data_IF_021766742794
#
_entry.id   IF_021766742794
#
_cell.length_a   1.000
_cell.length_b   1.000
_cell.length_c   1.000
_cell.angle_alpha   90.00
_cell.angle_beta   90.00
_cell.angle_gamma   90.00
#
_symmetry.space_group_name_H-M   'P 1'
#
loop_
_entity.id
_entity.type
_entity.pdbx_description
1 polymer ?
#
# COMPACT_ATOMS: atom_id res chain seq x y z
N UNK A 1 6.77 -25.95 -24.74
CA UNK A 1 7.16 -26.78 -23.72
C UNK A 1 8.61 -25.86 -22.57
N UNK A 2 7.81 -25.51 -21.63
CA UNK A 2 9.26 -24.56 -20.71
C UNK A 2 9.15 -25.46 -19.76
N UNK A 3 10.33 -26.47 -19.76
CA UNK A 3 11.04 -27.40 -18.84
C UNK A 3 10.82 -27.19 -17.08
N UNK A 4 9.99 -27.29 -16.65
CA UNK A 4 9.83 -26.78 -14.97
C UNK A 4 10.61 -25.93 -14.35
N UNK A 5 10.86 -24.89 -14.01
CA UNK A 5 12.09 -23.95 -13.31
C UNK A 5 11.55 -23.31 -12.59
N UNK A 6 11.74 -23.04 -11.09
CA UNK A 6 11.90 -22.52 -9.75
C UNK A 6 12.52 -21.43 -10.24
N UNK A 7 11.77 -20.10 -9.92
CA UNK A 7 12.64 -18.75 -10.05
C UNK A 7 12.16 -18.23 -8.48
N UNK A 8 13.55 -17.13 -8.20
CA UNK A 8 12.72 -15.90 -7.23
C UNK A 8 12.70 -14.85 -7.80
N UNK A 9 11.41 -14.29 -7.35
CA UNK A 9 11.04 -12.83 -7.57
C UNK A 9 11.00 -12.34 -6.06
N UNK A 10 11.94 -11.49 -6.51
CA UNK A 10 12.54 -10.04 -5.23
C UNK A 10 12.27 -8.37 -6.39
N UNK A 11 11.07 -8.21 -4.97
CA UNK A 11 10.47 -6.71 -5.07
C UNK A 11 10.66 -6.06 -4.54
N UNK A 12 10.88 -4.85 -4.86
CA UNK A 12 11.30 -3.83 -4.01
C UNK A 12 10.14 -2.79 -4.19
N UNK A 13 9.58 -2.06 -3.36
CA UNK A 13 8.41 -1.11 -3.76
C UNK A 13 8.58 -0.15 -3.12
N UNK A 14 8.59 1.11 -3.18
CA UNK A 14 9.13 2.66 -2.63
C UNK A 14 10.71 2.92 -2.58
N UNK A 15 11.25 2.49 -3.26
CA UNK A 15 12.44 2.82 -3.74
C UNK A 15 13.12 3.89 -4.49
N UNK A 16 12.52 4.31 -5.05
CA UNK A 16 12.83 5.58 -5.65
C UNK A 16 12.46 6.90 -4.72
N UNK A 17 12.76 7.00 -3.91
CA UNK A 17 12.31 8.04 -2.77
C UNK A 17 13.63 8.71 -2.84
N UNK A 18 13.90 10.44 -3.18
CA UNK A 18 14.87 11.17 -2.53
C UNK A 18 15.02 11.13 -1.09
N UNK A 19 14.81 11.63 -0.36
CA UNK A 19 15.39 10.56 1.05
C UNK A 19 15.68 9.01 1.13
N UNK A 20 15.77 7.92 0.76
CA UNK A 20 16.34 7.02 1.02
C UNK A 20 17.45 6.97 0.23
N UNK A 21 18.87 6.29 0.53
CA UNK A 21 19.91 6.28 0.08
C UNK A 21 20.35 4.43 0.28
N UNK A 22 20.36 4.07 -0.61
CA UNK A 22 20.62 2.25 -0.75
C UNK A 22 22.51 2.27 -1.04
N UNK A 23 23.00 1.14 -0.06
CA UNK A 23 24.51 1.16 -0.46
C UNK A 23 25.04 1.21 -1.60
N UNK A 24 24.25 0.83 -2.48
CA UNK A 24 24.40 0.34 -4.26
C UNK A 24 22.92 0.79 -4.88
N UNK A 25 23.17 1.59 -6.05
CA UNK A 25 21.78 1.98 -6.64
C UNK A 25 21.04 0.82 -7.12
N UNK A 26 19.68 0.94 -6.98
CA UNK A 26 19.02 -0.33 -7.34
C UNK A 26 18.93 -0.74 -8.61
N UNK A 27 19.13 -1.59 -9.65
CA UNK A 27 19.33 -1.66 -10.74
C UNK A 27 18.73 -2.64 -11.73
N UNK A 28 18.56 -3.03 -12.86
CA UNK A 28 18.12 -4.40 -12.93
C UNK A 28 19.19 -5.52 -13.31
N UNK A 29 20.65 -4.83 -12.89
CA UNK A 29 22.04 -5.68 -12.87
C UNK A 29 21.82 -6.72 -11.83
N UNK A 30 21.99 -5.40 -10.75
CA UNK A 30 21.78 -6.94 -9.21
C UNK A 30 21.01 -7.88 -9.44
N UNK A 31 22.15 -8.96 -8.71
CA UNK A 31 22.01 -10.14 -8.09
C UNK A 31 21.51 -10.67 -6.73
N UNK A 32 20.71 -11.71 -7.00
CA UNK A 32 19.58 -12.34 -5.76
C UNK A 32 20.61 -11.54 -4.17
N UNK A 33 21.99 -12.38 -4.17
CA UNK A 33 22.29 -11.34 -3.30
C UNK A 33 23.32 -10.56 -2.77
N UNK A 34 23.36 -9.82 -4.26
CA UNK A 34 23.32 -8.42 -3.91
C UNK A 34 22.15 -7.62 -3.57
N UNK A 35 21.01 -7.92 -4.03
CA UNK A 35 19.92 -6.95 -3.31
C UNK A 35 19.42 -7.58 -1.83
N UNK A 36 19.57 -8.92 -1.27
CA UNK A 36 19.76 -9.33 -0.22
C UNK A 36 20.70 -8.88 1.08
N UNK A 37 21.77 -8.22 0.58
CA UNK A 37 22.75 -7.76 1.48
C UNK A 37 22.85 -5.92 1.07
N UNK A 38 21.96 -5.49 -0.13
CA UNK A 38 21.60 -4.34 0.59
C UNK A 38 20.84 -3.43 1.84
N UNK A 39 21.59 -2.16 1.58
CA UNK A 39 21.08 -1.55 3.12
C UNK A 39 20.83 0.14 2.94
N UNK A 40 19.70 0.42 3.44
CA UNK A 40 19.14 1.47 3.46
C UNK A 40 19.23 2.21 4.23
N UNK A 41 19.83 3.50 3.99
CA UNK A 41 19.33 4.85 4.62
C UNK A 41 18.35 6.16 5.00
N UNK A 42 18.12 6.64 5.56
CA UNK A 42 17.22 7.99 5.09
C UNK A 42 17.12 8.67 6.20
N UNK A 43 16.75 9.79 5.53
CA UNK A 43 16.71 10.98 6.87
C UNK A 43 15.20 11.48 7.51
N UNK A 44 13.99 11.13 6.80
CA UNK A 44 13.07 11.20 7.40
C UNK A 44 12.00 9.66 6.79
N UNK A 45 10.84 9.84 7.58
CA UNK A 45 10.18 8.84 7.55
C UNK A 45 8.58 9.50 7.16
N UNK A 46 8.40 9.21 6.05
CA UNK A 46 6.54 9.47 5.67
C UNK A 46 5.67 8.48 4.78
N UNK A 47 4.72 8.78 5.40
CA UNK A 47 3.17 7.67 5.46
C UNK A 47 2.96 7.13 4.28
N UNK A 48 3.31 8.41 3.27
CA UNK A 48 2.65 8.02 1.89
C UNK A 48 4.12 7.35 1.14
N UNK A 49 5.02 6.98 1.80
CA UNK A 49 6.60 6.40 1.21
C UNK A 49 7.11 5.37 2.15
N UNK A 50 6.55 4.58 2.56
CA UNK A 50 6.86 3.27 3.54
C UNK A 50 7.89 2.06 2.57
N UNK A 51 9.38 2.11 2.66
CA UNK A 51 9.94 0.94 1.91
C UNK A 51 9.29 -0.44 2.07
N UNK A 52 9.11 -1.35 0.76
CA UNK A 52 8.31 -2.62 1.25
C UNK A 52 9.19 -3.53 0.15
N UNK A 53 9.57 -5.07 0.83
CA UNK A 53 10.19 -5.69 0.25
C UNK A 53 9.39 -7.05 0.13
N UNK A 54 9.72 -7.86 -0.80
CA UNK A 54 9.08 -9.24 -1.15
C UNK A 54 9.83 -10.27 -1.71
N UNK A 55 9.64 -11.25 -1.20
CA UNK A 55 10.30 -12.64 -1.95
C UNK A 55 9.67 -13.76 -1.87
N UNK A 56 9.82 -14.20 -3.12
CA UNK A 56 8.50 -15.59 -3.41
C UNK A 56 9.12 -16.50 -4.28
N UNK A 57 9.61 -17.69 -3.99
CA UNK A 57 9.88 -19.01 -5.35
C UNK A 57 8.65 -18.81 -5.64
N UNK A 58 8.67 -19.14 -7.42
CA UNK A 58 7.63 -19.54 -7.77
C UNK A 58 8.48 -20.32 -9.63
N UNK A 59 7.34 -21.38 -9.01
CA UNK A 59 7.64 -22.29 -10.28
C UNK A 59 7.06 -22.23 -11.70
N UNK A 60 7.96 -22.01 -12.45
CA UNK A 60 7.71 -21.36 -13.72
C UNK A 60 7.45 -22.47 -14.47
N UNK A 61 6.16 -23.54 -14.90
CA UNK A 61 5.81 -24.35 -15.29
C UNK A 61 5.04 -24.13 -16.88
N UNK A 62 4.79 -22.73 -17.27
CA UNK A 62 3.77 -22.54 -18.27
C UNK A 62 4.40 -21.45 -18.79
N UNK A 63 4.50 -21.00 -20.40
CA UNK A 63 4.63 -19.32 -20.78
C UNK A 63 3.99 -18.42 -19.68
N UNK A 64 2.68 -18.61 -19.33
CA UNK A 64 2.30 -17.55 -18.10
C UNK A 64 2.08 -18.13 -17.29
N UNK A 65 3.02 -17.56 -16.41
CA UNK A 65 2.74 -17.91 -14.08
C UNK A 65 2.18 -16.76 -14.01
N UNK A 66 1.09 -16.53 -13.04
CA UNK A 66 0.88 -16.14 -12.18
C UNK A 66 1.58 -15.65 -11.05
N UNK A 67 2.29 -15.06 -10.05
CA UNK A 67 2.52 -14.90 -8.50
C UNK A 67 1.83 -13.43 -8.32
N UNK A 68 2.15 -14.17 -7.04
CA UNK A 68 1.66 -13.11 -5.71
C UNK A 68 2.64 -13.46 -4.86
N UNK A 69 3.53 -11.90 -4.70
CA UNK A 69 4.72 -11.87 -3.61
C UNK A 69 4.34 -11.13 -2.68
N UNK A 70 4.16 -11.19 -1.54
CA UNK A 70 3.85 -10.98 -0.26
C UNK A 70 4.82 -9.94 0.00
N UNK A 71 4.47 -8.70 0.06
CA UNK A 71 5.19 -7.65 0.89
C UNK A 71 5.07 -6.75 1.85
N UNK A 72 6.44 -6.99 2.74
CA UNK A 72 6.98 -6.63 4.14
C UNK A 72 7.20 -5.17 4.37
N UNK A 73 6.87 -4.41 5.16
CA UNK A 73 7.11 -2.64 5.19
C UNK A 73 8.62 -3.44 6.16
N UNK A 74 9.59 -2.38 5.68
CA UNK A 74 10.94 -2.47 6.59
C UNK A 74 11.00 -1.70 7.76
N UNK A 75 9.73 -1.03 7.80
CA UNK A 75 9.71 0.05 8.65
C UNK A 75 8.50 -0.71 10.32
N UNK A 76 8.72 -0.18 11.15
CA UNK A 76 7.94 -0.14 12.37
C UNK A 76 7.06 1.12 12.19
N UNK A 77 5.93 0.90 12.75
CA UNK A 77 4.89 1.99 13.30
C UNK A 77 4.80 2.11 14.78
N UNK A 78 4.85 3.27 15.28
CA UNK A 78 4.31 3.78 17.11
C UNK A 78 3.44 4.30 17.24
N UNK A 79 2.24 4.16 17.70
CA UNK A 79 0.89 5.08 17.90
C UNK A 79 1.06 4.87 19.31
N UNK A 80 1.36 6.50 19.86
CA UNK A 80 1.40 6.48 21.21
C UNK A 80 0.21 7.28 21.48
N UNK A 81 -0.34 6.61 23.11
CA UNK A 81 -1.74 7.52 23.70
C UNK A 81 -0.96 7.23 24.65
N UNK A 82 -1.30 8.81 25.70
CA UNK A 82 -0.96 9.53 26.54
C UNK A 82 -2.78 9.40 27.54
N UNK A 83 -2.21 8.96 28.97
CA UNK A 83 -3.16 9.44 29.99
C UNK A 83 -2.83 9.39 31.51
N UNK A 84 -3.34 10.10 32.04
CA UNK A 84 -3.17 10.65 33.77
C UNK A 84 -3.90 8.95 34.13
N UNK A 85 -3.38 8.51 35.49
CA UNK A 85 -3.87 8.24 36.41
C UNK A 85 -5.29 8.44 36.92
N UNK A 86 -5.95 7.57 37.56
CA UNK A 86 -7.03 8.01 38.72
C UNK A 86 -6.42 8.67 39.58
N UNK A 87 -5.43 8.53 39.94
CA UNK A 87 -5.02 9.27 41.41
C UNK A 87 -4.34 10.72 40.86
N UNK A 88 -4.57 11.22 39.37
CA UNK A 88 -4.45 12.31 39.37
C UNK A 88 -5.60 13.58 38.76
N UNK A 89 -7.08 12.24 38.93
CA UNK A 89 -8.21 12.84 38.45
C UNK A 89 -8.47 14.40 38.66
N UNK A 90 -8.32 14.80 40.01
CA UNK A 90 -8.24 16.03 40.32
C UNK A 90 -7.29 17.19 39.88
N UNK A 91 -5.97 16.79 39.15
CA UNK A 91 -4.73 17.69 39.18
C UNK A 91 -5.11 17.98 37.03
N UNK A 92 -4.22 18.62 37.24
CA UNK A 92 -4.04 19.43 35.56
C UNK A 92 -2.97 18.88 35.25
N UNK A 93 -2.79 17.96 34.14
CA UNK A 93 -1.75 17.63 33.78
C UNK A 93 -1.68 17.71 32.11
N UNK A 94 -0.62 18.47 31.74
CA UNK A 94 -0.57 18.81 30.44
C UNK A 94 0.41 18.41 29.34
N UNK A 95 0.51 17.59 28.54
CA UNK A 95 2.03 17.62 27.77
C UNK A 95 2.44 18.53 26.90
N UNK A 96 3.11 18.53 26.87
CA UNK A 96 3.74 19.73 25.85
C UNK A 96 4.74 19.33 24.77
N UNK A 97 5.36 18.03 24.87
CA UNK A 97 5.90 17.02 23.90
C UNK A 97 6.38 15.74 24.61
N UNK A 98 6.21 14.83 23.10
CA UNK A 98 6.61 13.07 23.22
C UNK A 98 7.75 13.39 22.22
N UNK A 99 8.76 13.05 23.13
CA UNK A 99 10.23 12.50 21.87
C UNK A 99 10.38 10.99 21.78
N UNK A 100 10.84 11.06 20.67
CA UNK A 100 11.25 9.09 20.46
C UNK A 100 12.71 9.68 20.46
N UNK A 101 13.41 8.96 21.19
CA UNK A 101 14.72 8.65 21.18
C UNK A 101 15.33 7.34 20.94
N UNK A 102 16.54 7.74 19.88
CA UNK A 102 17.06 6.62 19.12
C UNK A 102 16.20 6.01 18.13
N UNK A 103 15.40 6.87 17.11
CA UNK A 103 14.87 6.11 15.73
C UNK A 103 15.78 6.16 15.36
N UNK A 104 15.91 4.73 14.40
CA UNK A 104 16.91 4.21 13.86
C UNK A 104 16.55 4.44 12.41
N UNK A 105 17.21 4.94 11.91
CA UNK A 105 17.48 5.81 10.33
C UNK A 105 18.20 4.89 9.04
N UNK A 106 18.70 3.35 9.55
CA UNK A 106 19.31 3.22 8.56
C UNK A 106 18.47 0.86 8.31
N UNK A 107 18.55 0.43 7.46
CA UNK A 107 18.45 -1.39 7.79
C UNK A 107 18.65 -2.16 6.80
N UNK A 108 18.68 -3.33 6.80
CA UNK A 108 18.77 -4.08 5.70
C UNK A 108 17.72 -4.49 4.68
N UNK A 109 17.83 -4.73 3.52
CA UNK A 109 16.67 -4.73 2.72
C UNK A 109 16.13 -5.78 2.75
N UNK A 110 16.93 -6.71 3.21
CA UNK A 110 16.27 -8.12 3.77
C UNK A 110 15.89 -8.35 4.60
N UNK A 111 14.20 -8.76 5.34
CA UNK A 111 13.72 -9.32 6.11
C UNK A 111 14.22 -10.08 7.08
N UNK A 112 14.89 -10.83 6.54
CA UNK A 112 15.27 -12.24 7.14
C UNK A 112 16.63 -12.03 7.48
N UNK A 113 17.35 -10.78 7.23
CA UNK A 113 18.49 -10.27 7.93
C UNK A 113 17.95 -9.81 9.78
N UNK A 114 18.41 -10.62 10.89
CA UNK A 114 18.16 -10.02 11.96
C UNK A 114 19.43 -9.02 12.83
N UNK A 115 20.39 -8.81 11.93
CA UNK A 115 21.09 -7.78 12.37
C UNK A 115 20.62 -6.68 12.12
N UNK A 116 21.49 -5.14 12.77
CA UNK A 116 21.67 -3.93 12.26
C UNK A 116 22.60 -4.20 11.46
N UNK A 117 22.33 -2.81 10.73
CA UNK A 117 23.52 -2.52 9.67
C UNK A 117 24.48 -1.41 10.56
N UNK A 118 25.89 -1.52 10.08
CA UNK A 118 26.87 -1.03 10.83
C UNK A 118 27.48 -0.06 9.64
N UNK A 119 27.78 1.37 10.50
CA UNK A 119 27.56 1.87 11.76
C UNK A 119 25.77 1.93 12.01
N UNK A 120 25.33 1.95 12.77
CA UNK A 120 23.89 2.37 12.91
C UNK A 120 23.76 4.07 12.89
N UNK A 121 22.73 4.11 12.29
CA UNK A 121 22.14 5.49 12.15
C UNK A 121 21.25 6.29 12.80
N UNK A 122 20.95 7.36 13.49
CA UNK A 122 19.58 7.37 14.55
C UNK A 122 19.81 8.71 14.85
N UNK A 123 18.48 9.40 15.03
CA UNK A 123 18.20 10.37 15.76
C UNK A 123 17.18 10.86 16.71
N UNK A 124 17.02 11.60 17.33
CA UNK A 124 16.07 12.01 18.14
C UNK A 124 14.62 12.89 17.40
N UNK A 125 13.17 12.04 17.48
CA UNK A 125 12.03 13.12 16.64
C UNK A 125 10.98 13.65 17.63
N UNK A 126 10.66 14.76 17.69
CA UNK A 126 9.94 14.71 18.66
C UNK A 126 8.62 15.52 17.88
N UNK A 127 7.22 15.36 18.47
CA UNK A 127 6.08 15.10 18.66
C UNK A 127 5.74 16.80 19.74
N UNK A 128 5.47 18.09 18.61
CA UNK A 128 5.19 19.01 20.08
C UNK A 128 3.79 19.96 20.35
N UNK A 129 3.37 19.69 21.36
CA UNK A 129 1.96 20.16 20.84
C UNK A 129 2.09 21.80 21.52
N UNK A 130 1.77 22.52 20.60
CA UNK A 130 1.86 24.10 20.98
C UNK A 130 -0.02 24.80 21.72
N UNK A 131 0.57 25.19 22.76
CA UNK A 131 -0.67 25.24 23.73
C UNK A 131 -0.65 24.11 24.97
N UNK A 132 0.77 23.04 24.29
CA UNK A 132 -0.15 21.66 25.39
C UNK A 132 -1.32 20.80 25.20
N UNK A 133 -1.56 19.84 25.31
CA UNK A 133 -2.86 18.64 25.23
C UNK A 133 -3.16 18.24 27.00
N UNK A 134 -4.32 18.48 27.31
CA UNK A 134 -4.54 17.97 28.87
C UNK A 134 -5.23 16.25 28.62
N UNK A 135 -4.40 15.61 29.18
CA UNK A 135 -4.45 14.41 29.88
C UNK A 135 -5.97 14.16 30.08
N UNK A 136 -6.54 13.17 29.38
CA UNK A 136 -7.78 12.47 30.13
C UNK A 136 -7.20 11.08 30.87
N UNK A 137 -8.33 10.88 31.79
CA UNK A 137 -8.34 9.42 32.68
C UNK A 137 -7.77 8.72 31.34
N UNK A 138 -7.06 7.44 32.15
CA UNK A 138 -6.85 5.89 31.29
C UNK A 138 -8.32 5.81 31.35
N UNK A 139 -8.74 5.54 30.22
CA UNK A 139 -10.50 4.95 29.69
C UNK A 139 -10.67 3.11 30.56
N UNK A 140 -11.41 3.10 30.67
CA UNK A 140 -11.78 2.00 31.59
C UNK A 140 -12.24 0.77 30.35
N UNK A 141 -12.35 1.09 28.93
CA UNK A 141 -11.87 -0.02 27.91
C UNK A 141 -11.08 0.77 27.33
N UNK A 142 -10.83 -0.27 26.02
CA UNK A 142 -9.89 0.08 24.72
C UNK A 142 -10.67 0.71 23.22
N UNK A 143 -11.52 1.20 23.88
CA UNK A 143 -12.91 1.79 22.37
C UNK A 143 -12.14 2.79 21.68
N UNK A 144 -11.42 3.69 22.66
CA UNK A 144 -11.12 5.00 21.99
C UNK A 144 -9.87 4.84 21.64
N UNK A 145 -9.24 4.16 22.12
CA UNK A 145 -7.99 3.77 21.20
C UNK A 145 -7.81 2.76 19.79
N UNK A 146 -8.09 3.80 18.82
CA UNK A 146 -7.66 3.83 17.57
C UNK A 146 -6.94 4.61 16.77
N UNK A 147 -6.21 4.53 16.15
CA UNK A 147 -4.89 5.57 15.39
C UNK A 147 -5.58 6.84 15.34
N UNK A 148 -6.24 7.05 14.70
CA UNK A 148 -6.64 8.37 14.77
C UNK A 148 -6.81 9.52 16.13
N UNK A 149 -6.32 8.71 16.98
CA UNK A 149 -6.44 9.50 18.74
C UNK A 149 -5.16 9.15 19.28
N UNK A 150 -4.25 8.41 18.39
CA UNK A 150 -3.13 8.78 19.19
C UNK A 150 -1.77 10.25 19.24
N UNK A 151 -1.77 10.24 20.65
CA UNK A 151 -0.95 11.61 20.99
C UNK A 151 0.13 12.02 19.47
N UNK A 152 0.67 10.91 19.66
CA UNK A 152 1.75 11.61 18.39
C UNK A 152 2.25 9.49 17.66
N UNK A 153 2.44 9.69 16.30
CA UNK A 153 3.06 8.53 15.51
C UNK A 153 4.38 8.56 14.94
N UNK A 154 4.84 7.13 15.10
CA UNK A 154 6.31 7.63 14.64
C UNK A 154 6.50 6.82 13.99
N UNK A 155 7.42 6.42 13.10
CA UNK A 155 8.06 5.35 12.52
C UNK A 155 9.80 5.18 13.01
N UNK A 156 9.96 4.25 12.62
CA UNK A 156 11.70 3.77 12.33
C UNK A 156 12.13 2.59 11.99
N UNK A 157 13.05 2.44 11.38
CA UNK A 157 13.54 1.17 11.22
C UNK A 157 13.90 0.23 12.31
N UNK A 158 13.98 -1.19 11.77
CA UNK A 158 14.35 -1.99 13.22
C UNK A 158 15.40 -1.99 14.04
N UNK A 159 14.99 -2.17 15.14
CA UNK A 159 16.07 -2.11 16.44
C UNK A 159 16.00 -3.30 16.85
N UNK A 160 17.39 -3.93 17.45
CA UNK A 160 17.42 -5.02 18.07
C UNK A 160 18.53 -5.17 19.05
N UNK A 161 17.71 -5.20 20.39
CA UNK A 161 18.39 -5.41 21.69
C UNK A 161 19.05 -6.80 22.19
N UNK A 162 19.90 -7.15 21.42
CA UNK A 162 20.62 -8.69 21.60
C UNK A 162 20.25 -9.63 22.84
N UNK A 163 20.50 -8.78 23.97
CA UNK A 163 20.56 -9.55 25.54
C UNK A 163 18.97 -9.13 26.19
N UNK A 164 18.35 -9.20 25.42
CA UNK A 164 16.73 -8.20 26.28
C UNK A 164 17.24 -7.15 27.25
N UNK A 165 18.87 -6.44 27.22
CA UNK A 165 18.93 -5.33 28.33
C UNK A 165 19.25 -4.35 26.98
N UNK A 166 18.66 -2.85 27.72
CA UNK A 166 18.70 -1.75 27.06
C UNK A 166 20.27 -1.13 27.10
N UNK A 167 20.88 -1.05 25.66
CA UNK A 167 22.08 -0.24 25.19
C UNK A 167 22.04 0.94 24.96
N UNK A 168 22.79 1.71 24.54
CA UNK A 168 23.03 3.09 23.57
C UNK A 168 21.92 3.38 22.61
N UNK A 169 21.64 2.28 21.91
CA UNK A 169 21.06 2.29 20.62
C UNK A 169 19.38 2.23 20.87
N UNK A 170 18.88 1.66 22.41
CA UNK A 170 17.48 1.43 22.34
C UNK A 170 16.55 2.23 22.66
N UNK A 171 15.67 2.32 21.65
CA UNK A 171 14.51 3.11 21.88
C UNK A 171 13.96 3.28 23.23
N UNK A 172 13.66 4.83 23.08
CA UNK A 172 12.66 4.89 24.25
C UNK A 172 11.73 6.76 24.09
N UNK A 173 11.18 6.90 24.62
CA UNK A 173 9.99 8.37 24.59
C UNK A 173 10.56 8.97 25.92
N UNK A 174 10.55 9.93 25.26
CA UNK A 174 11.03 10.97 26.57
C UNK A 174 9.38 11.96 26.31
N UNK A 175 9.15 12.34 27.63
CA UNK A 175 7.60 13.48 27.99
C UNK A 175 7.80 14.34 28.58
N UNK A 176 8.07 15.91 28.23
CA UNK A 176 7.40 17.13 28.95
C UNK A 176 6.02 17.01 29.18
N UNK A 177 5.68 17.32 30.58
CA UNK A 177 4.75 17.21 30.78
C UNK A 177 4.90 18.36 32.31
N UNK A 178 3.02 19.18 32.01
CA UNK A 178 3.09 20.22 33.57
C UNK A 178 1.91 19.71 34.58
N UNK A 179 2.63 19.43 35.45
CA UNK A 179 1.58 19.06 36.78
C UNK A 179 1.49 20.14 37.16
N UNK A 180 -0.10 20.66 37.29
CA UNK A 180 -0.55 22.03 38.02
C UNK A 180 0.41 23.09 37.29
N UNK A 181 1.22 23.20 36.00
CA UNK A 181 1.65 24.08 36.18
C UNK A 181 3.54 24.34 35.92
N UNK A 182 3.77 23.14 36.58
CA UNK A 182 5.67 22.35 37.27
C UNK A 182 5.62 21.40 35.99
N UNK A 183 6.95 21.65 35.46
CA UNK A 183 7.38 21.06 34.47
C UNK A 183 8.27 19.94 34.84
N UNK A 184 7.68 18.05 34.02
CA UNK A 184 8.16 17.10 34.58
C UNK A 184 8.94 16.44 33.46
N UNK A 185 10.29 15.74 33.37
CA UNK A 185 10.19 15.07 32.09
C UNK A 185 10.52 13.54 32.69
N UNK A 186 9.60 12.68 31.61
CA UNK A 186 9.32 11.36 32.25
C UNK A 186 10.26 10.46 30.49
N UNK A 187 10.86 9.46 31.49
CA UNK A 187 11.47 8.45 30.35
C UNK A 187 10.68 7.32 30.24
N UNK A 188 10.16 6.53 29.50
CA UNK A 188 10.53 5.12 29.51
C UNK A 188 10.27 4.42 28.08
N UNK A 189 11.02 2.92 28.30
CA UNK A 189 11.75 2.42 27.53
C UNK A 189 10.25 1.62 26.62
N UNK A 190 9.94 1.34 25.34
CA UNK A 190 8.93 1.10 24.59
C UNK A 190 8.44 -0.46 25.04
N UNK A 191 8.96 -1.50 25.08
CA UNK A 191 9.52 -2.74 24.99
C UNK A 191 9.71 -3.35 26.33
N UNK A 192 9.95 -2.46 27.34
CA UNK A 192 10.38 -2.82 28.67
C UNK A 192 9.27 -3.98 29.51
N UNK A 193 8.18 -3.55 29.70
CA UNK A 193 7.09 -3.70 31.16
C UNK A 193 6.36 -4.48 29.79
N UNK A 194 6.22 -6.15 30.08
CA UNK A 194 5.06 -6.93 29.83
C UNK A 194 5.43 -7.40 28.16
N UNK A 195 6.75 -7.16 27.82
CA UNK A 195 6.94 -8.08 26.36
C UNK A 195 8.52 -9.10 27.00
N UNK A 196 8.25 -10.22 26.76
CA UNK A 196 9.33 -11.23 27.38
C UNK A 196 10.17 -11.90 26.10
N UNK A 197 9.79 -11.34 24.27
CA UNK A 197 10.09 -11.74 23.15
C UNK A 197 10.01 -10.52 23.06
N UNK A 198 11.61 -10.39 22.17
CA UNK A 198 11.91 -9.10 21.52
C UNK A 198 12.02 -8.04 22.57
N UNK A 199 12.42 -7.91 23.52
CA UNK A 199 12.38 -7.01 24.85
C UNK A 199 13.50 -5.89 24.21
N UNK A 200 13.24 -4.74 24.75
CA UNK A 200 13.53 -3.66 24.33
C UNK A 200 13.79 -3.19 22.57
N UNK A 201 13.18 -4.07 22.04
CA UNK A 201 13.58 -3.93 20.12
C UNK A 201 12.19 -3.86 19.84
N UNK A 202 12.60 -3.37 18.21
CA UNK A 202 10.88 -2.68 17.82
C UNK A 202 11.31 -3.56 16.48
N UNK A 203 10.99 -4.27 15.79
CA UNK A 203 10.44 -5.06 14.45
C UNK A 203 9.90 -4.69 13.41
N UNK A 204 10.66 -4.61 11.88
CA UNK A 204 9.75 -4.47 11.14
C UNK A 204 8.18 -4.85 10.80
N UNK A 205 7.34 -3.87 10.31
CA UNK A 205 5.95 -4.27 9.31
C UNK A 205 5.13 -4.78 10.57
N UNK A 206 5.39 -4.07 11.45
CA UNK A 206 4.82 -4.25 13.01
C UNK A 206 3.87 -2.78 13.56
N UNK A 207 3.08 -2.36 13.79
CA UNK A 207 2.20 -1.36 14.54
C UNK A 207 2.54 -1.90 16.44
N UNK A 208 2.97 -1.36 16.91
CA UNK A 208 3.36 -0.82 18.37
C UNK A 208 2.21 0.17 18.79
N UNK A 209 1.38 -0.41 19.17
CA UNK A 209 0.20 0.59 20.33
C UNK A 209 0.88 0.97 21.44
N UNK A 210 1.47 2.24 21.72
CA UNK A 210 1.91 2.25 23.12
C UNK A 210 1.23 3.14 24.05
N UNK A 211 0.45 2.21 24.99
CA UNK A 211 -0.25 2.84 26.36
C UNK A 211 0.73 3.74 27.12
N UNK A 212 0.81 4.87 27.17
CA UNK A 212 1.60 5.64 28.44
C UNK A 212 0.57 6.22 29.42
N UNK A 213 1.13 6.43 30.48
CA UNK A 213 -0.27 6.34 31.75
C UNK A 213 1.10 7.32 32.38
N UNK A 214 0.96 8.89 33.19
CA UNK A 214 1.32 9.65 34.03
C UNK A 214 0.48 8.97 35.14
N UNK A 215 1.59 8.47 36.32
CA UNK A 215 1.04 7.86 37.58
C UNK A 215 1.23 8.54 38.67
N UNK A 216 2.34 9.81 38.71
CA UNK A 216 2.52 10.25 39.62
C UNK A 216 3.85 11.64 38.97
N UNK A 217 3.64 12.38 39.72
CA UNK A 217 4.54 13.85 39.70
C UNK A 217 5.95 13.54 39.80
N UNK A 218 6.73 12.68 40.34
CA UNK A 218 7.97 12.22 40.62
C UNK A 218 8.67 11.03 39.80
N UNK A 219 8.36 11.46 38.53
CA UNK A 219 8.73 10.39 37.54
C UNK A 219 8.05 9.01 37.03
N UNK A 220 7.09 8.62 37.73
CA UNK A 220 6.71 7.40 37.38
C UNK A 220 5.86 7.72 36.18
N UNK A 221 6.34 6.73 34.83
CA UNK A 221 5.53 6.39 33.85
C UNK A 221 5.30 5.20 33.52
N UNK A 222 4.45 4.76 33.47
CA UNK A 222 3.84 3.31 32.43
C UNK A 222 3.83 3.15 31.72
N UNK A 223 4.30 2.08 30.88
CA UNK A 223 4.40 1.91 29.27
C UNK A 223 3.44 0.40 29.71
N UNK A 224 2.47 0.43 28.71
CA UNK A 224 2.12 -1.25 27.70
C UNK A 224 2.24 -1.05 26.70
N UNK A 225 3.02 -1.77 25.60
CA UNK A 225 3.11 -1.71 24.53
C UNK A 225 2.37 -3.34 24.07
N UNK A 226 1.47 -3.05 22.79
CA UNK A 226 0.78 -4.09 22.59
C UNK A 226 1.42 -4.11 20.85
N UNK A 227 2.15 -5.46 20.39
CA UNK A 227 2.61 -5.21 18.83
C UNK A 227 1.31 -6.20 18.32
N UNK A 228 1.22 -5.40 16.95
CA UNK A 228 0.04 -5.79 16.11
C UNK A 228 0.83 -5.80 14.69
N UNK A 229 0.73 -7.23 14.08
CA UNK A 229 1.02 -7.23 12.50
C UNK A 229 0.59 -6.18 11.80
N UNK A 230 1.34 -5.85 10.78
CA UNK A 230 1.00 -4.69 9.64
C UNK A 230 0.54 -4.94 8.73
N UNK A 231 -0.63 -5.87 8.59
CA UNK A 231 -1.10 -6.05 7.90
C UNK A 231 -1.81 -5.17 6.63
N UNK A 232 -1.11 -5.77 5.40
CA UNK A 232 -1.48 -4.83 4.12
C UNK A 232 -3.24 -5.23 3.45
N UNK A 233 -4.20 -4.54 3.73
CA UNK A 233 -5.44 -4.48 3.86
C UNK A 233 -5.90 -3.85 2.45
N UNK A 234 -4.92 -3.13 1.73
CA UNK A 234 -5.20 -3.02 0.34
C UNK A 234 -4.04 -2.66 -0.25
N UNK A 235 -4.30 -1.64 -1.87
CA UNK A 235 -2.77 -1.22 -1.93
C UNK A 235 -2.81 0.26 -1.32
N UNK A 236 -1.47 0.32 -0.19
CA UNK A 236 -1.40 1.74 0.28
C UNK A 236 -0.45 2.44 -0.72
N UNK A 237 -1.06 2.67 -2.09
CA UNK A 237 0.04 3.41 -2.85
C UNK A 237 -0.24 5.30 -2.14
N UNK A 238 1.05 5.83 -2.22
CA UNK A 238 1.14 6.90 -1.17
C UNK A 238 -0.06 8.43 -1.69
N UNK A 239 -0.79 8.12 -2.48
CA UNK A 239 -1.39 8.94 -3.44
C UNK A 239 -2.92 8.40 -3.80
N UNK A 240 -3.82 8.93 -3.41
CA UNK A 240 -5.31 8.76 -3.93
C UNK A 240 -5.04 9.00 -5.59
N UNK A 241 -5.69 8.00 -6.05
CA UNK A 241 -6.26 7.60 -8.00
C UNK A 241 -6.97 8.69 -8.11
N UNK A 242 -6.63 9.61 -8.84
CA UNK A 242 -7.40 10.84 -9.33
C UNK A 242 -7.89 11.03 -10.31
N UNK A 243 -9.09 11.12 -10.76
CA UNK A 243 -9.57 11.85 -12.25
C UNK A 243 -8.92 11.84 -13.46
N UNK A 244 -7.63 13.10 -12.85
CA UNK A 244 -6.63 12.94 -14.08
C UNK A 244 -5.62 12.22 -14.24
N UNK A 245 -5.18 11.10 -13.13
CA UNK A 245 -4.62 9.89 -13.54
C UNK A 245 -4.52 8.67 -14.10
N UNK A 246 -6.21 8.98 -14.83
CA UNK A 246 -6.82 7.54 -15.50
C UNK A 246 -7.17 8.15 -16.82
N UNK A 247 -7.20 7.24 -17.73
CA UNK A 247 -8.21 7.75 -18.96
C UNK A 247 -8.53 6.20 -19.62
N UNK A 248 -9.66 6.26 -20.18
CA UNK A 248 -9.77 5.52 -21.13
C UNK A 248 -10.43 5.79 -22.82
N UNK A 249 -10.00 5.91 -23.66
CA UNK A 249 -10.44 6.26 -25.09
C UNK A 249 -10.97 5.14 -25.55
N UNK A 250 -11.19 5.16 -27.26
CA UNK A 250 -11.43 4.46 -27.94
C UNK A 250 -10.23 3.96 -28.71
N UNK A 251 -9.66 2.87 -29.04
CA UNK A 251 -8.64 2.56 -29.54
C UNK A 251 -8.14 3.56 -30.69
N UNK A 252 -6.91 4.43 -30.51
CA UNK A 252 -6.38 5.17 -31.69
C UNK A 252 -7.36 6.41 -32.20
N UNK A 253 -8.25 6.44 -31.32
CA UNK A 253 -9.05 7.57 -31.35
C UNK A 253 -10.61 7.42 -31.99
N UNK A 254 -10.55 6.36 -32.63
CA UNK A 254 -11.76 5.39 -33.72
C UNK A 254 -11.80 4.26 -33.92
N UNK A 255 -12.89 3.31 -32.72
CA UNK A 255 -13.31 2.48 -32.64
C UNK A 255 -14.92 2.34 -32.55
N UNK A 256 -15.32 1.77 -33.22
CA UNK A 256 -16.69 1.65 -33.63
C UNK A 256 -17.57 0.56 -32.74
N UNK A 257 -17.00 -0.14 -32.08
CA UNK A 257 -17.03 -1.62 -31.24
C UNK A 257 -16.78 -0.54 -29.57
N UNK A 258 -15.92 0.03 -29.80
CA UNK A 258 -15.84 0.47 -28.04
C UNK A 258 -16.96 1.78 -28.07
N UNK A 259 -17.29 2.67 -29.05
CA UNK A 259 -17.97 3.51 -29.10
C UNK A 259 -19.62 3.47 -29.09
N UNK A 260 -19.79 2.24 -29.35
CA UNK A 260 -21.32 1.73 -29.92
C UNK A 260 -21.21 0.81 -28.63
N UNK A 261 -20.65 0.05 -28.16
CA UNK A 261 -20.53 -1.34 -27.21
C UNK A 261 -20.87 -2.17 -27.90
N UNK A 262 -21.05 -2.69 -29.02
CA UNK A 262 -21.40 -3.70 -30.03
C UNK A 262 -20.16 -4.52 -30.38
N UNK A 263 -20.86 -5.83 -30.22
CA UNK A 263 -19.23 -7.07 -30.34
C UNK A 263 -20.50 -7.87 -31.45
N UNK A 264 -19.66 -8.56 -32.55
CA UNK A 264 -20.40 -10.10 -33.46
C UNK A 264 -19.89 -11.13 -33.15
N UNK A 265 -20.37 -11.75 -33.56
CA UNK A 265 -19.33 -13.28 -33.96
C UNK A 265 -20.34 -13.91 -34.84
N UNK A 266 -20.52 -14.12 -36.04
CA UNK A 266 -19.07 -14.07 -36.71
C UNK A 266 -19.60 -12.12 -37.26
N UNK A 267 -18.55 -11.93 -37.74
CA UNK A 267 -18.62 -10.66 -38.38
C UNK A 267 -18.65 -9.88 -39.71
N UNK A 268 -19.22 -8.37 -40.32
CA UNK A 268 -18.66 -8.39 -41.22
C UNK A 268 -17.64 -7.28 -41.46
N UNK A 269 -16.55 -7.46 -41.89
CA UNK A 269 -15.63 -6.20 -42.68
C UNK A 269 -15.60 -5.99 -44.02
N UNK A 270 -15.45 -4.37 -44.36
CA UNK A 270 -15.68 -4.47 -45.72
C UNK A 270 -16.18 -5.10 -46.22
N UNK A 271 -17.14 -5.75 -46.47
CA UNK A 271 -18.38 -6.62 -47.45
C UNK A 271 -18.03 -8.01 -46.85
N UNK A 272 -16.92 -8.55 -46.18
CA UNK A 272 -16.07 -9.52 -46.04
C UNK A 272 -16.50 -10.17 -44.91
N UNK A 273 -17.19 -11.40 -44.99
CA UNK A 273 -17.25 -12.19 -43.75
C UNK A 273 -16.07 -13.00 -42.82
N UNK A 274 -15.83 -12.14 -41.52
CA UNK A 274 -15.00 -13.25 -40.55
C UNK A 274 -15.82 -13.86 -39.65
N UNK A 275 -15.27 -15.40 -39.79
CA UNK A 275 -15.81 -15.97 -38.72
C UNK A 275 -14.80 -16.22 -37.01
N UNK A 276 -14.86 -15.25 -36.95
CA UNK A 276 -14.28 -14.55 -35.70
C UNK A 276 -15.31 -13.88 -34.90
N UNK A 277 -15.11 -13.33 -33.65
CA UNK A 277 -15.43 -11.87 -33.04
C UNK A 277 -14.74 -10.60 -33.28
N UNK A 278 -15.66 -9.85 -33.38
CA UNK A 278 -15.09 -8.52 -33.76
C UNK A 278 -14.51 -8.42 -32.09
N UNK A 279 -14.45 -7.05 -32.09
CA UNK A 279 -13.78 -6.79 -31.15
C UNK A 279 -13.87 -5.21 -30.55
N UNK A 280 -14.55 -4.93 -29.48
CA UNK A 280 -14.58 -3.67 -29.09
C UNK A 280 -13.32 -3.12 -28.73
N UNK A 281 -12.64 -2.21 -28.64
CA UNK A 281 -10.69 -1.56 -28.94
C UNK A 281 -10.88 -0.67 -27.79
N UNK A 282 -10.08 -0.48 -26.80
CA UNK A 282 -9.66 0.30 -25.88
C UNK A 282 -8.56 0.81 -25.73
N UNK A 283 -7.70 1.98 -25.61
CA UNK A 283 -6.87 2.31 -24.86
C UNK A 283 -7.00 3.33 -23.60
N UNK A 284 -6.24 1.88 -22.69
CA UNK A 284 -6.29 2.96 -21.34
C UNK A 284 -5.20 2.97 -20.57
N UNK A 285 -5.01 4.51 -20.21
CA UNK A 285 -3.52 4.48 -19.68
C UNK A 285 -4.42 4.61 -18.13
N UNK A 286 -3.06 4.70 -16.73
CA UNK A 286 -2.88 4.39 -15.56
C UNK A 286 -1.47 5.32 -15.38
N UNK A 287 -1.28 6.35 -15.14
CA UNK A 287 -0.18 7.31 -15.17
C UNK A 287 0.33 7.64 -13.81
N UNK A 288 -0.60 7.46 -13.03
CA UNK A 288 0.19 7.51 -11.52
C UNK A 288 -1.17 6.88 -10.24
N UNK A 289 -0.76 6.59 -9.57
CA UNK A 289 0.46 6.83 -9.03
C UNK A 289 1.57 5.89 -9.65
N UNK A 290 3.01 6.03 -9.42
CA UNK A 290 3.75 4.76 -10.46
C UNK A 290 3.57 3.35 -9.04
N UNK A 291 3.36 2.18 -10.05
CA UNK A 291 3.34 1.05 -9.75
C UNK A 291 1.73 0.95 -9.33
N UNK A 292 0.96 1.77 -9.09
CA UNK A 292 -0.55 1.50 -8.64
C UNK A 292 -0.95 0.19 -10.43
N UNK A 293 -1.40 -1.12 -9.66
CA UNK A 293 -1.65 -2.39 -10.25
C UNK A 293 -3.45 -1.95 -10.23
N UNK A 294 -3.80 -1.93 -11.75
CA UNK A 294 -4.92 -2.09 -12.12
C UNK A 294 -5.85 -3.79 -12.67
N UNK A 295 -6.90 -3.71 -13.09
CA UNK A 295 -7.52 -4.61 -13.50
C UNK A 295 -8.79 -4.78 -14.39
N UNK A 296 -8.99 -4.81 -15.58
CA UNK A 296 -10.05 -5.09 -16.19
C UNK A 296 -11.17 -6.28 -16.07
N UNK A 297 -12.05 -6.10 -15.50
CA UNK A 297 -13.14 -6.92 -15.14
C UNK A 297 -14.44 -7.12 -15.98
N UNK A 298 -15.02 -8.23 -16.42
CA UNK A 298 -16.42 -8.36 -17.86
C UNK A 298 -17.61 -9.42 -16.52
N UNK A 299 -18.09 -8.62 -16.09
CA UNK A 299 -18.88 -9.58 -15.26
C UNK A 299 -19.52 -10.70 -15.72
N UNK A 300 -19.90 -10.81 -17.20
CA UNK A 300 -20.12 -12.10 -17.76
C UNK A 300 -19.04 -12.86 -18.44
N UNK A 301 -17.55 -13.40 -18.07
CA UNK A 301 -16.40 -14.27 -18.54
C UNK A 301 -17.09 -15.26 -19.29
N UNK A 302 -18.84 -15.69 -19.18
CA UNK A 302 -18.57 -17.01 -19.98
C UNK A 302 -18.80 -16.59 -21.43
N UNK A 303 -19.61 -15.42 -21.64
CA UNK A 303 -19.62 -15.22 -22.59
C UNK A 303 -19.06 -13.86 -23.77
N UNK A 304 -18.48 -13.67 -22.54
CA UNK A 304 -17.31 -12.46 -23.48
C UNK A 304 -16.15 -13.04 -22.66
N UNK A 305 -14.71 -12.06 -23.47
CA UNK A 305 -13.33 -12.33 -23.35
C UNK A 305 -12.80 -11.56 -23.36
N UNK A 306 -11.72 -11.24 -23.09
CA UNK A 306 -10.79 -10.10 -23.11
C UNK A 306 -9.76 -10.90 -24.90
N UNK A 307 -9.41 -9.68 -25.99
CA UNK A 307 -8.95 -9.82 -26.90
C UNK A 307 -7.21 -10.48 -26.28
N UNK A 308 -6.33 -11.12 -27.26
CA UNK A 308 -5.28 -11.24 -27.15
C UNK A 308 -4.18 -10.41 -28.32
N UNK A 309 -3.93 -9.37 -28.03
CA UNK A 309 -2.99 -8.74 -28.51
C UNK A 309 -1.42 -9.43 -28.77
N UNK A 310 -0.62 -9.73 -29.78
CA UNK A 310 0.82 -10.64 -29.55
C UNK A 310 0.84 -11.54 -28.48
N UNK A 311 -0.25 -12.48 -27.70
CA UNK A 311 -0.10 -13.41 -27.28
C UNK A 311 -0.83 -13.21 -26.19
N UNK A 312 -1.42 -12.10 -25.56
CA UNK A 312 -1.16 -11.46 -24.27
C UNK A 312 -3.10 -10.95 -24.07
N UNK A 313 -3.58 -11.55 -22.83
CA UNK A 313 -4.83 -10.71 -22.48
C UNK A 313 -4.53 -9.44 -21.64
N UNK A 314 -4.55 -8.62 -22.32
CA UNK A 314 -4.67 -7.26 -21.24
C UNK A 314 -5.53 -7.00 -20.40
N UNK A 315 -5.70 -7.70 -19.13
CA UNK A 315 -6.83 -7.52 -18.18
C UNK A 315 -6.56 -7.05 -17.09
N UNK A 316 -5.01 -6.80 -16.89
CA UNK A 316 -4.22 -6.12 -15.73
C UNK A 316 -2.90 -5.76 -16.47
N UNK A 317 -2.95 -4.51 -15.32
CA UNK A 317 -1.46 -3.72 -15.69
C UNK A 317 -0.78 -3.34 -14.69
N UNK A 318 0.43 -2.02 -14.77
CA UNK A 318 0.67 -1.42 -13.84
C UNK A 318 1.01 -0.06 -14.51
N UNK A 319 0.75 0.44 -13.60
CA UNK A 319 0.85 2.48 -14.07
C UNK A 319 1.64 2.81 -14.90
N UNK A 320 1.70 3.27 -16.14
CA UNK A 320 3.05 3.82 -16.66
C UNK A 320 2.20 4.71 -17.68
N UNK A 321 3.33 5.48 -17.95
CA UNK A 321 2.67 6.67 -19.65
C UNK A 321 2.04 6.06 -20.84
N UNK A 322 2.83 4.61 -21.21
CA UNK A 322 2.20 4.32 -22.72
C UNK A 322 0.68 3.65 -22.29
N UNK A 323 -0.03 3.93 -23.06
CA UNK A 323 -1.41 3.53 -22.77
C UNK A 323 -1.05 1.46 -23.50
N UNK A 324 -2.44 0.97 -22.64
CA UNK A 324 -2.78 -0.38 -22.84
C UNK A 324 -3.53 -0.51 -23.80
N UNK A 325 -3.78 -1.37 -24.72
CA UNK A 325 -4.96 -1.87 -25.64
C UNK A 325 -6.01 -3.40 -24.75
N UNK A 326 -6.80 -2.68 -24.15
CA UNK A 326 -7.73 -3.66 -23.96
C UNK A 326 -8.91 -3.79 -25.39
N UNK A 327 -9.04 -5.14 -25.05
CA UNK A 327 -10.30 -5.11 -26.68
C UNK A 327 -11.42 -6.75 -25.81
N UNK A 328 -12.52 -6.67 -26.13
CA UNK A 328 -13.44 -7.13 -25.82
C UNK A 328 -14.12 -7.76 -26.58
N UNK A 329 -14.56 -8.78 -26.69
CA UNK A 329 -15.11 -9.94 -27.79
C UNK A 329 -15.83 -10.91 -27.16
N UNK A 330 -16.67 -11.68 -27.84
CA UNK A 330 -17.54 -12.80 -27.58
C UNK A 330 -16.70 -13.91 -28.08
N UNK A 331 -17.20 -14.86 -27.07
CA UNK A 331 -16.45 -15.79 -26.81
C UNK A 331 -17.63 -17.00 -27.66
N UNK A 332 -18.39 -17.10 -28.18
CA UNK A 332 -19.67 -17.71 -28.46
C UNK A 332 -19.98 -16.78 -30.00
N UNK A 333 -20.82 -17.83 -31.11
CA UNK A 333 -21.45 -17.61 -32.10
C UNK A 333 -22.53 -17.12 -31.67
N UNK A 334 -23.12 -16.03 -32.12
CA UNK A 334 -24.67 -15.24 -32.01
C UNK A 334 -25.37 -16.54 -32.20
N UNK A 335 -26.32 -16.70 -31.40
CA UNK A 335 -27.40 -18.02 -31.10
C UNK A 335 -29.10 -17.35 -31.38
N UNK A 336 -29.11 -15.77 -31.77
CA UNK A 336 -30.36 -15.19 -31.80
C UNK A 336 -30.86 -14.76 -30.65
N UNK A 337 -29.83 -14.71 -29.35
CA UNK A 337 -30.58 -13.93 -28.11
C UNK A 337 -28.97 -12.94 -27.52
N UNK A 338 -29.82 -11.72 -27.59
CA UNK A 338 -28.49 -11.03 -27.27
C UNK A 338 -28.11 -11.43 -25.85
N UNK A 339 -26.84 -11.15 -25.88
CA UNK A 339 -25.67 -11.16 -24.55
C UNK A 339 -25.34 -9.65 -23.84
N UNK A 340 -24.83 -9.43 -22.81
CA UNK A 340 -24.29 -8.73 -22.30
C UNK A 340 -23.30 -8.71 -21.14
N UNK A 341 -22.19 -7.85 -21.43
CA UNK A 341 -21.32 -7.39 -20.00
C UNK A 341 -21.57 -6.51 -19.55
N UNK A 342 -20.92 -5.85 -18.48
CA UNK A 342 -20.47 -4.84 -18.01
C UNK A 342 -18.76 -5.05 -17.84
N UNK A 343 -18.09 -4.11 -18.82
CA UNK A 343 -16.72 -3.92 -18.63
C UNK A 343 -16.37 -2.79 -17.48
N UNK A 344 -15.34 -2.86 -16.50
CA UNK A 344 -14.51 -1.65 -15.68
C UNK A 344 -13.36 -2.52 -15.25
N UNK A 345 -12.91 -1.19 -14.79
CA UNK A 345 -11.81 -1.80 -14.38
C UNK A 345 -11.20 -1.19 -12.65
N UNK A 346 -10.57 -1.59 -11.93
CA UNK A 346 -10.38 -1.69 -11.22
C UNK A 346 -8.90 -0.89 -10.34
N UNK A 347 -8.50 -0.06 -9.81
CA UNK A 347 -6.80 -0.10 -9.12
C UNK A 347 -7.15 -0.11 -7.82
N UNK A 348 -6.09 -0.33 -6.84
CA UNK A 348 -6.33 -0.08 -5.29
C UNK A 348 -7.86 -0.48 -4.98
N UNK A 349 -8.03 -1.77 -5.33
CA UNK A 349 -9.51 -2.46 -4.80
C UNK A 349 -11.05 -1.41 -5.14
N UNK A 350 -10.42 -0.28 -5.72
CA UNK A 350 -11.73 0.57 -6.11
C UNK A 350 -11.97 0.69 -7.99
N UNK A 351 -12.84 1.13 -8.08
CA UNK A 351 -13.36 1.10 -9.67
C UNK A 351 -13.57 2.09 -10.28
N UNK A 352 -12.40 2.39 -11.46
CA UNK A 352 -12.10 3.91 -11.83
C UNK A 352 -13.28 4.02 -12.77
N UNK A 353 -13.52 5.84 -12.58
CA UNK A 353 -14.27 6.40 -13.39
C UNK A 353 -14.25 6.83 -14.60
N UNK A 354 -14.23 5.63 -15.43
CA UNK A 354 -13.68 5.43 -16.92
C UNK A 354 -14.88 5.79 -17.95
N UNK A 355 -15.68 6.22 -17.78
CA UNK A 355 -17.24 6.34 -18.40
C UNK A 355 -18.10 7.60 -17.73
N UNK A 356 -17.56 8.75 -17.27
CA UNK A 356 -17.86 9.58 -16.25
C UNK A 356 -19.10 10.34 -17.24
N UNK A 357 -20.06 10.89 -16.74
CA UNK A 357 -21.87 12.01 -17.57
C UNK A 357 -21.04 13.29 -17.78
N UNK A 358 -20.93 13.33 -18.67
CA UNK A 358 -19.99 15.01 -19.57
C UNK A 358 -21.34 16.11 -19.39
N UNK A 359 -20.58 16.97 -19.17
CA UNK A 359 -21.36 18.50 -19.30
C UNK A 359 -22.54 18.24 -20.33
N UNK A 360 -22.28 17.74 -21.58
CA UNK A 360 -23.56 17.44 -22.37
C UNK A 360 -24.37 16.69 -21.70
N UNK A 361 -24.31 15.64 -20.58
CA UNK A 361 -25.14 15.10 -20.00
C UNK A 361 -25.26 13.75 -20.80
N UNK A 362 -24.49 13.51 -21.12
CA UNK A 362 -23.78 11.80 -22.38
C UNK A 362 -22.56 11.17 -21.58
N UNK A 363 -22.42 10.20 -22.32
CA UNK A 363 -21.42 9.57 -22.31
C UNK A 363 -20.53 8.93 -23.57
N UNK A 364 -19.10 8.78 -23.16
CA UNK A 364 -18.43 8.20 -23.94
C UNK A 364 -18.95 7.45 -24.72
N UNK A 365 -19.08 6.49 -23.84
CA UNK A 365 -19.42 5.07 -24.01
C UNK A 365 -20.55 4.54 -23.58
N UNK A 366 -20.89 3.24 -23.99
CA UNK A 366 -22.45 2.80 -23.38
C UNK A 366 -22.53 2.75 -22.12
N UNK A 367 -23.55 2.60 -21.09
CA UNK A 367 -23.74 2.20 -19.86
C UNK A 367 -24.64 3.19 -19.05
N UNK A 368 -24.82 3.10 -18.12
CA UNK A 368 -25.66 4.06 -17.25
C UNK A 368 -24.96 4.63 -15.91
N UNK A 369 -23.81 4.25 -15.54
CA UNK A 369 -22.94 4.53 -14.11
C UNK A 369 -21.92 4.98 -14.98
N UNK A 370 -20.98 5.75 -14.21
CA UNK A 370 -19.24 6.69 -14.19
C UNK A 370 -18.34 5.60 -14.23
N UNK A 371 -18.70 3.97 -13.99
CA UNK A 371 -17.10 3.12 -13.47
C UNK A 371 -17.50 1.70 -14.71
N UNK A 372 -18.99 2.10 -15.67
CA UNK A 372 -19.08 0.34 -16.46
C UNK A 372 -19.29 0.78 -17.52
N UNK A 373 -19.10 0.26 -18.06
CA UNK A 373 -19.23 0.41 -20.02
C UNK A 373 -20.15 -1.17 -20.39
N UNK A 374 -21.28 -0.94 -20.79
CA UNK A 374 -22.17 -1.75 -21.47
C UNK A 374 -21.44 -2.47 -22.76
N UNK A 375 -21.17 -3.46 -22.68
CA UNK A 375 -20.96 -4.39 -24.08
C UNK A 375 -22.17 -4.98 -24.85
N UNK A 376 -22.32 -5.52 -26.02
CA UNK A 376 -23.65 -6.45 -26.22
C UNK A 376 -23.08 -6.91 -26.80
N UNK A 377 -23.14 -8.64 -27.21
CA UNK A 377 -23.29 -9.01 -28.44
C UNK A 377 -24.48 -8.79 -29.80
N UNK A 378 -24.42 -8.70 -30.38
CA UNK A 378 -25.71 -8.36 -31.38
C UNK A 378 -25.35 -9.39 -32.73
N UNK A 379 -26.32 -10.04 -33.65
CA UNK A 379 -26.64 -10.30 -35.02
C UNK A 379 -26.05 -9.47 -35.84
N UNK A 380 -25.47 -9.71 -36.45
CA UNK A 380 -24.71 -9.02 -38.16
C UNK A 380 -25.83 -8.59 -38.76
N UNK A 381 -25.36 -7.37 -39.05
CA UNK A 381 -26.94 -6.64 -39.96
C UNK A 381 -26.10 -6.25 -41.02
#
# INVERSE_FOLDING_TARGET
NVSPQTKVIYAIANYNDPDKTFSVPVSPDLTLQQLESLTVSGNAFTDSNILMVGKKEVAINSEYVVAEVPMERLVARLDIYMFKNQGLESSSVVVNSIEFVNQILNTNSSPEVTSMPTPISKKNVSEVFLGGTTLQLMPSDLSEIVPENAHASFYTYRNIAPDATPDANTPYIRIKALFNGISYTYRGYLTDQGQTTHKYSLLHNTVYRVMAMLDHPDNQLIIKTTPYPWELTSSEIGQEITEDDHQLQPYNGDDAGATTGIVQFPYIANGEAHNETSYANYSFSLTAPAGAIWTATLTNGLDFTFGMNDGLNVSKGIARDEAYTIQVGATKRWSGNPKSTYFYITAGGVKLKINPKQSNGNRQFPGDNDTDILIRQTEYK
#
